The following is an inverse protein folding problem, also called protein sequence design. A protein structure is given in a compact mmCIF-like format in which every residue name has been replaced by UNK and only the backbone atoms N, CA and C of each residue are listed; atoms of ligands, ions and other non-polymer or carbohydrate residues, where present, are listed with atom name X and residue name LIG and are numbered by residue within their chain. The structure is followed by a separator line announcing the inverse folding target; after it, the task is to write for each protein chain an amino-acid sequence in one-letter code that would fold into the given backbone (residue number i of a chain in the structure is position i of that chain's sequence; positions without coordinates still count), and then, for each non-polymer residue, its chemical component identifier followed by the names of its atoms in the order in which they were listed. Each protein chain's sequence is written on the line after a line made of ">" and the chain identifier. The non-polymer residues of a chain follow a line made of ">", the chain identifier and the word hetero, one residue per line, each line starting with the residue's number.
data_IF_186554985549
#
_entry.id   IF_186554985549
#
_cell.length_a   1.000
_cell.length_b   1.000
_cell.length_c   1.000
_cell.angle_alpha   90.00
_cell.angle_beta   90.00
_cell.angle_gamma   90.00
#
_symmetry.space_group_name_H-M   'P 1'
#
loop_
_entity.id
_entity.type
_entity.pdbx_description
1 polymer ?
#
# COMPACT_ATOMS: atom_id res chain seq x y z
N UNK A 1 4.42 1.97 -20.55
CA UNK A 1 4.60 2.20 -18.99
C UNK A 1 4.36 4.04 -19.30
N UNK A 2 4.67 4.60 -20.28
CA UNK A 2 4.82 5.83 -20.68
C UNK A 2 3.53 6.58 -20.68
N UNK A 3 2.32 6.25 -21.17
CA UNK A 3 0.83 6.70 -21.31
C UNK A 3 0.20 6.42 -19.80
N UNK A 4 -0.05 5.69 -19.37
CA UNK A 4 -0.44 4.61 -18.32
C UNK A 4 -0.17 6.23 -16.70
N UNK A 5 1.30 5.70 -17.19
CA UNK A 5 1.95 7.12 -16.16
C UNK A 5 1.40 8.02 -16.29
N UNK A 6 1.01 8.77 -17.10
CA UNK A 6 0.27 10.42 -17.20
C UNK A 6 -1.05 10.17 -16.85
N UNK A 7 -2.09 8.94 -17.37
CA UNK A 7 -3.04 8.79 -16.55
C UNK A 7 -3.64 8.69 -15.38
N UNK A 8 -2.64 8.11 -14.56
CA UNK A 8 -2.58 7.70 -13.15
C UNK A 8 -2.13 9.18 -12.38
N UNK A 9 -0.97 10.20 -12.77
CA UNK A 9 -0.84 11.12 -12.65
C UNK A 9 -1.90 12.22 -12.58
N UNK A 10 -2.31 12.37 -13.76
CA UNK A 10 -3.69 13.28 -14.23
C UNK A 10 -4.50 12.88 -13.18
N UNK A 11 -4.85 11.52 -12.92
CA UNK A 11 -6.40 11.24 -11.75
C UNK A 11 -5.66 11.58 -10.71
N UNK A 12 -4.11 11.37 -10.00
CA UNK A 12 -4.26 12.06 -8.75
C UNK A 12 -4.35 13.64 -8.66
N UNK A 13 -4.26 14.34 -9.46
CA UNK A 13 -4.53 15.80 -9.36
C UNK A 13 -5.74 16.12 -9.95
N UNK A 14 -6.70 15.31 -10.24
CA UNK A 14 -7.97 15.71 -10.60
C UNK A 14 -9.15 15.02 -9.26
N UNK A 15 -8.63 14.32 -8.38
CA UNK A 15 -9.42 14.01 -7.45
C UNK A 15 -8.41 15.29 -5.77
N UNK A 16 -7.69 15.59 -6.08
CA UNK A 16 -6.83 16.64 -5.20
C UNK A 16 -6.56 15.43 -3.91
N UNK A 17 -6.43 14.20 -4.36
CA UNK A 17 -5.42 13.27 -3.16
C UNK A 17 -4.86 14.15 -2.45
N UNK A 18 -5.00 14.23 -1.26
CA UNK A 18 -3.38 14.22 -0.52
C UNK A 18 -2.61 12.91 -0.14
N UNK A 19 -3.51 11.98 -0.46
CA UNK A 19 -2.80 10.83 -0.03
C UNK A 19 -2.89 9.65 -1.12
N UNK A 20 -1.79 8.96 -2.12
CA UNK A 20 -2.19 7.91 -2.79
C UNK A 20 -1.20 6.94 -2.56
N UNK A 21 -1.68 5.65 -2.91
CA UNK A 21 -1.17 4.75 -2.54
C UNK A 21 -1.58 3.49 -3.82
N UNK A 22 -0.04 2.83 -4.32
CA UNK A 22 0.19 2.54 -5.70
C UNK A 22 0.51 0.95 -5.16
N UNK A 23 0.02 0.08 -5.00
CA UNK A 23 0.16 -1.12 -5.50
C UNK A 23 0.51 -1.55 -7.08
N UNK A 24 1.47 -2.56 -6.93
CA UNK A 24 2.41 -3.65 -8.37
C UNK A 24 2.97 -2.08 -9.07
N UNK A 25 3.58 -1.10 -8.34
CA UNK A 25 4.10 0.21 -8.96
C UNK A 25 5.31 -0.26 -9.76
N UNK A 26 5.77 -1.32 -9.65
CA UNK A 26 6.93 -1.53 -10.56
C UNK A 26 7.97 -1.03 -10.49
N UNK A 27 8.85 -0.35 -11.70
CA UNK A 27 9.75 0.48 -12.05
C UNK A 27 9.33 2.26 -12.13
N UNK A 28 7.71 2.34 -12.02
CA UNK A 28 6.69 3.01 -12.42
C UNK A 28 7.41 4.63 -12.03
N UNK A 29 7.48 4.42 -10.76
CA UNK A 29 7.77 6.38 -9.90
C UNK A 29 9.63 6.20 -9.50
N UNK A 30 10.35 5.28 -10.11
CA UNK A 30 11.87 5.56 -10.43
C UNK A 30 12.24 6.78 -10.91
N UNK A 31 11.02 7.00 -12.55
CA UNK A 31 11.40 7.70 -13.37
C UNK A 31 10.23 9.21 -13.73
N UNK A 32 8.82 8.80 -13.25
CA UNK A 32 7.55 10.07 -12.99
C UNK A 32 7.71 10.32 -11.60
N UNK A 33 7.68 11.78 -11.86
CA UNK A 33 7.97 12.63 -10.48
C UNK A 33 6.68 13.05 -10.28
N UNK A 34 5.83 13.28 -8.95
CA UNK A 34 4.85 13.79 -8.13
C UNK A 34 5.09 15.16 -7.69
N UNK A 35 5.26 16.13 -8.25
CA UNK A 35 6.41 17.59 -7.70
C UNK A 35 5.45 17.87 -6.03
N UNK A 36 4.35 17.52 -6.16
CA UNK A 36 3.67 18.01 -5.40
C UNK A 36 3.67 16.97 -3.49
N UNK A 37 3.97 15.89 -3.87
CA UNK A 37 4.45 14.90 -3.02
C UNK A 37 5.19 14.00 -2.81
N UNK A 38 5.60 14.07 -1.32
CA UNK A 38 6.96 13.09 -1.24
C UNK A 38 6.43 11.38 -1.20
N UNK A 39 7.11 10.84 -1.87
CA UNK A 39 7.13 9.70 -2.18
C UNK A 39 8.02 8.41 -1.60
N UNK A 40 7.13 7.79 -0.59
CA UNK A 40 8.24 6.75 -0.23
C UNK A 40 7.89 5.51 -0.93
N UNK A 41 8.48 4.75 -1.27
CA UNK A 41 8.78 3.67 -2.52
C UNK A 41 9.48 2.37 -1.63
N UNK A 42 8.91 1.30 -1.73
CA UNK A 42 9.75 0.00 -1.69
C UNK A 42 9.69 -0.75 -2.91
N UNK A 43 10.96 -1.05 -3.66
CA UNK A 43 11.09 -2.14 -5.02
C UNK A 43 10.27 -3.49 -4.52
N UNK A 44 9.98 -3.54 -5.70
CA UNK A 44 9.15 -5.06 -5.53
C UNK A 44 10.14 -6.46 -5.57
N UNK A 45 9.93 -7.47 -5.02
CA UNK A 45 10.33 -8.60 -5.28
C UNK A 45 10.30 -8.92 -6.46
N UNK A 46 9.70 -8.65 -7.55
CA UNK A 46 9.82 -8.95 -9.35
C UNK A 46 9.39 -7.83 -9.89
N UNK A 47 9.11 -7.82 -11.04
CA UNK A 47 9.20 -6.48 -12.13
C UNK A 47 8.22 -5.81 -12.34
N UNK A 48 6.66 -6.49 -11.60
CA UNK A 48 5.55 -5.88 -11.66
C UNK A 48 5.28 -4.88 -10.02
N UNK A 49 6.34 -6.12 -9.12
CA UNK A 49 5.82 -5.59 -7.97
C UNK A 49 6.27 -4.54 -7.10
N UNK A 50 6.16 -3.95 -5.96
CA UNK A 50 6.40 -2.61 -5.50
C UNK A 50 5.34 -1.87 -4.94
N UNK A 51 5.61 -1.23 -3.92
CA UNK A 51 4.44 -0.23 -3.23
C UNK A 51 5.22 1.04 -3.02
N UNK A 52 4.30 1.86 -3.63
CA UNK A 52 4.51 3.51 -2.94
C UNK A 52 3.58 4.32 -2.46
N UNK A 53 3.55 4.81 -1.52
CA UNK A 53 2.57 5.75 -0.78
C UNK A 53 2.78 7.09 -1.05
N UNK A 54 2.29 8.27 -2.08
CA UNK A 54 2.50 9.27 -2.02
C UNK A 54 1.84 10.33 -1.04
N UNK A 55 2.52 10.63 -0.21
CA UNK A 55 2.20 11.80 0.50
C UNK A 55 1.87 13.74 0.08
N UNK A 56 0.99 14.07 0.02
CA UNK A 56 0.88 15.74 -0.36
C UNK A 56 1.96 16.35 0.92
N UNK A 57 2.90 17.59 0.13
CA UNK A 57 3.91 18.15 0.91
C UNK A 57 3.61 18.98 1.90
N UNK A 58 1.91 18.94 2.11
CA UNK A 58 1.17 19.57 2.99
C UNK A 58 1.48 18.85 4.49
N UNK A 59 1.22 17.66 4.32
CA UNK A 59 1.29 16.64 5.24
C UNK A 59 3.08 16.48 5.53
N UNK A 60 2.85 16.29 7.35
CA UNK A 60 4.22 15.62 7.64
C UNK A 60 4.60 14.11 7.92
N UNK A 61 4.99 13.53 6.82
CA UNK A 61 5.14 12.06 6.97
C UNK A 61 6.68 11.25 6.78
N UNK A 62 6.82 10.91 7.79
CA UNK A 62 8.35 10.05 8.12
C UNK A 62 8.00 7.71 7.79
N UNK A 63 9.27 7.66 7.18
CA UNK A 63 9.32 6.76 6.56
C UNK A 63 9.51 5.76 8.11
N UNK A 64 8.79 4.48 8.02
CA UNK A 64 9.44 3.31 9.26
C UNK A 64 10.17 2.42 8.42
N UNK A 65 11.35 2.38 8.86
CA UNK A 65 12.47 0.97 8.24
C UNK A 65 12.03 -0.21 8.67
N UNK A 66 11.95 -1.04 8.04
CA UNK A 66 11.14 -2.55 7.96
C UNK A 66 11.59 -3.24 6.94
N UNK A 67 12.05 -4.75 7.56
CA UNK A 67 12.73 -5.61 6.39
C UNK A 67 11.52 -6.67 6.26
N UNK A 68 10.34 -6.36 5.19
CA UNK A 68 9.20 -6.62 4.99
C UNK A 68 9.17 -6.23 3.33
N UNK A 69 9.52 -7.19 2.44
CA UNK A 69 9.27 -6.91 0.88
C UNK A 69 7.95 -6.68 0.64
N UNK A 70 7.66 -5.63 -0.37
CA UNK A 70 6.66 -5.00 -0.89
C UNK A 70 5.18 -4.39 0.03
N UNK A 71 6.03 -3.96 0.95
CA UNK A 71 5.44 -3.20 2.13
C UNK A 71 5.80 -1.69 2.13
N UNK A 72 5.77 -0.72 2.35
CA UNK A 72 6.06 0.93 2.53
C UNK A 72 5.36 1.07 4.30
N UNK A 73 5.34 1.08 5.51
CA UNK A 73 5.41 1.71 6.33
C UNK A 73 5.74 3.52 6.69
N UNK A 74 4.52 4.20 6.93
CA UNK A 74 4.51 5.61 7.22
C UNK A 74 3.82 6.13 8.19
N UNK A 75 4.42 6.71 8.77
CA UNK A 75 3.39 7.87 10.00
C UNK A 75 3.34 9.28 9.46
N UNK A 76 1.90 9.67 9.45
CA UNK A 76 1.25 10.83 9.09
C UNK A 76 1.26 11.65 10.09
N UNK A 77 1.67 12.64 10.58
CA UNK A 77 2.09 13.48 11.96
C UNK A 77 1.69 15.21 12.03
N UNK A 78 0.99 15.70 13.30
CA UNK A 78 0.24 17.19 12.74
C UNK A 78 -1.06 17.36 12.88
N UNK A 79 -1.52 15.65 12.22
CA UNK A 79 -2.72 15.82 12.50
C UNK A 79 -3.30 16.19 14.02
N UNK A 80 -4.80 16.02 14.18
CA UNK A 80 -5.39 15.93 15.61
C UNK A 80 -4.91 14.34 16.00
N UNK A 81 -5.28 13.35 15.35
CA UNK A 81 -5.01 11.88 15.47
C UNK A 81 -3.92 11.17 14.79
N UNK A 82 -2.76 10.78 15.41
CA UNK A 82 -1.65 10.61 14.45
C UNK A 82 -2.29 9.24 13.66
N UNK A 83 -1.75 9.10 12.20
CA UNK A 83 -2.42 8.00 11.46
C UNK A 83 -0.94 7.21 10.64
N UNK A 84 -0.95 5.86 11.02
CA UNK A 84 -0.18 5.18 10.21
C UNK A 84 -0.94 4.38 9.41
N UNK A 85 0.01 4.58 7.92
CA UNK A 85 -0.78 3.93 6.23
C UNK A 85 0.36 2.86 6.46
N UNK A 86 -0.35 1.42 6.20
CA UNK A 86 1.27 0.03 5.55
C UNK A 86 0.39 -0.54 4.13
N UNK A 87 1.46 0.00 3.14
CA UNK A 87 0.77 -0.31 2.08
C UNK A 87 1.52 -1.39 1.84
N UNK A 88 1.11 -2.68 1.70
CA UNK A 88 1.59 -4.01 0.92
C UNK A 88 0.82 -4.06 -0.22
N UNK A 89 2.06 -5.46 -1.34
CA UNK A 89 1.60 -6.21 -2.52
C UNK A 89 2.14 -7.41 -2.02
N UNK A 90 1.19 -8.68 -2.07
CA UNK A 90 1.60 -9.80 -1.93
C UNK A 90 1.45 -10.35 -3.50
N UNK A 91 2.61 -10.63 -4.30
CA UNK A 91 3.04 -11.70 -5.36
C UNK A 91 1.95 -13.01 -5.16
N UNK A 92 1.56 -13.44 -6.28
CA UNK A 92 1.18 -14.91 -6.45
C UNK A 92 2.27 -15.73 -5.78
N UNK A 93 3.20 -15.56 -6.50
CA UNK A 93 4.66 -16.16 -6.55
C UNK A 93 5.40 -16.31 -5.15
N UNK A 94 4.87 -15.13 -4.40
CA UNK A 94 5.71 -15.20 -2.79
C UNK A 94 4.57 -15.75 -1.53
N UNK A 95 5.59 -16.71 -0.98
CA UNK A 95 5.02 -17.12 0.16
C UNK A 95 4.73 -15.55 1.37
N UNK A 96 4.48 -15.40 2.44
CA UNK A 96 4.33 -14.12 3.04
C UNK A 96 3.91 -14.97 4.29
N UNK A 97 4.16 -14.49 5.63
CA UNK A 97 3.40 -14.55 6.89
C UNK A 97 2.66 -12.92 7.12
N UNK A 98 1.35 -13.19 7.30
CA UNK A 98 0.52 -11.82 7.62
C UNK A 98 0.93 -11.12 9.50
N UNK A 99 1.25 -11.92 9.94
CA UNK A 99 1.58 -11.90 11.22
C UNK A 99 2.90 -10.98 11.44
N UNK A 100 4.01 -10.77 10.39
CA UNK A 100 5.18 -9.72 10.21
C UNK A 100 4.14 -8.54 10.27
N UNK A 101 3.12 -8.43 9.96
CA UNK A 101 2.41 -6.81 10.10
C UNK A 101 1.70 -6.79 11.41
N UNK A 102 1.79 -7.75 11.84
CA UNK A 102 0.92 -7.40 13.03
C UNK A 102 1.90 -6.14 13.96
N UNK A 103 2.85 -6.88 13.97
CA UNK A 103 3.88 -5.81 14.79
C UNK A 103 3.66 -4.27 14.91
N UNK A 104 3.20 -3.66 13.48
CA UNK A 104 3.64 -2.73 12.85
C UNK A 104 2.07 -1.71 13.14
N UNK A 105 0.79 -2.68 13.69
CA UNK A 105 -0.42 -1.84 13.71
C UNK A 105 -0.52 -1.30 14.77
N UNK A 106 -1.01 0.14 15.32
CA UNK A 106 -1.43 0.59 16.16
C UNK A 106 -2.72 1.03 16.10
N UNK A 107 -2.94 2.46 16.76
CA UNK A 107 -4.22 2.75 16.91
C UNK A 107 -4.45 4.00 15.65
N UNK A 108 -5.19 4.04 14.63
CA UNK A 108 -5.13 5.02 13.82
C UNK A 108 -3.94 4.34 12.81
N UNK A 109 -3.90 3.00 12.33
CA UNK A 109 -3.49 2.56 11.09
C UNK A 109 -4.54 2.29 9.79
N UNK A 110 -4.03 2.61 9.12
CA UNK A 110 -4.82 2.17 7.77
C UNK A 110 -3.87 1.21 7.04
N UNK A 111 -4.30 -0.27 7.02
CA UNK A 111 -3.74 -1.45 6.14
C UNK A 111 -4.33 -1.45 4.95
N UNK A 112 -3.42 -1.27 3.93
CA UNK A 112 -4.33 -1.94 2.38
C UNK A 112 -3.22 -1.64 1.72
N UNK A 113 -3.93 -2.59 0.41
CA UNK A 113 -2.76 -3.31 -0.57
C UNK A 113 -3.74 -4.26 -1.52
N UNK A 114 -2.99 -5.32 -2.45
CA UNK A 114 -2.91 -6.01 -3.31
C UNK A 114 -2.78 -6.90 -3.02
N UNK A 115 -3.58 -7.94 -2.11
CA UNK A 115 -2.99 -9.41 -1.58
C UNK A 115 -2.85 -10.26 -2.28
N UNK A 116 -3.60 -9.58 -3.74
CA UNK A 116 -3.58 -11.34 -4.86
C UNK A 116 -4.48 -12.27 -3.91
N UNK A 117 -5.94 -12.01 -3.75
CA UNK A 117 -7.06 -12.87 -3.30
C UNK A 117 -7.93 -12.52 -3.19
N UNK A 118 -9.11 -13.69 -3.86
CA UNK A 118 -10.36 -12.82 -3.69
C UNK A 118 -11.11 -13.82 -2.44
N UNK A 119 -12.29 -13.03 -2.32
CA UNK A 119 -13.49 -12.68 -0.85
C UNK A 119 -14.54 -12.58 -1.45
N UNK A 120 -15.76 -13.16 -1.19
CA UNK A 120 -16.72 -12.55 -1.57
C UNK A 120 -17.19 -10.79 -0.78
N UNK A 121 -16.57 -10.95 0.22
CA UNK A 121 -17.47 -9.99 1.18
C UNK A 121 -16.58 -8.67 0.72
N UNK A 122 -15.25 -8.60 -0.12
CA UNK A 122 -14.76 -7.60 -0.46
C UNK A 122 -15.22 -8.12 -2.53
N UNK A 123 -16.53 -8.15 -2.85
CA UNK A 123 -17.03 -8.08 -4.08
C UNK A 123 -16.46 -8.89 -4.92
N UNK A 124 -15.39 -10.19 -4.80
CA UNK A 124 -15.25 -10.68 -5.48
C UNK A 124 -15.89 -11.80 -6.34
N UNK A 125 -15.93 -12.86 -7.40
CA UNK A 125 -16.77 -13.37 -7.75
C UNK A 125 -17.00 -14.80 -7.11
N UNK A 126 -15.75 -15.33 -5.81
CA UNK A 126 -15.28 -16.11 -5.42
C UNK A 126 -14.68 -16.01 -4.11
N UNK A 127 -14.63 -17.06 -3.47
CA UNK A 127 -13.59 -16.82 -2.11
C UNK A 127 -12.43 -18.06 -2.77
N UNK A 128 -11.29 -17.48 -2.72
CA UNK A 128 -10.28 -18.49 -2.96
C UNK A 128 -9.48 -18.97 -1.37
N UNK A 129 -8.56 -19.96 -1.94
CA UNK A 129 -7.46 -20.03 -0.81
C UNK A 129 -7.09 -18.80 0.02
N UNK A 130 -5.98 -18.10 -0.65
CA UNK A 130 -5.60 -16.95 -0.13
C UNK A 130 -6.38 -16.19 0.61
N UNK A 131 -7.62 -15.79 0.18
CA UNK A 131 -8.38 -14.96 0.69
C UNK A 131 -9.11 -15.78 1.45
N UNK A 132 -9.06 -16.89 1.95
CA UNK A 132 -10.29 -17.48 2.86
C UNK A 132 -8.83 -17.05 3.94
N UNK A 133 -7.65 -17.50 3.92
CA UNK A 133 -6.57 -17.04 4.62
C UNK A 133 -6.17 -15.18 5.27
N UNK A 134 -6.58 -14.75 4.32
CA UNK A 134 -6.53 -12.92 4.28
C UNK A 134 -7.87 -13.03 5.59
N UNK A 135 -9.03 -13.55 5.30
CA UNK A 135 -10.20 -13.14 6.08
C UNK A 135 -9.94 -13.44 6.95
N UNK A 136 -9.64 -15.19 7.69
CA UNK A 136 -9.34 -15.24 9.08
C UNK A 136 -8.42 -14.51 9.86
N UNK A 137 -7.28 -14.36 9.27
CA UNK A 137 -6.40 -13.31 9.69
C UNK A 137 -6.70 -11.55 10.20
N UNK A 138 -7.31 -11.55 9.28
CA UNK A 138 -8.44 -10.33 9.59
C UNK A 138 -9.02 -10.39 10.73
N UNK A 139 -10.16 -11.24 10.52
CA UNK A 139 -11.24 -11.78 11.88
C UNK A 139 -10.53 -12.26 13.00
N UNK A 140 -9.20 -13.01 12.81
CA UNK A 140 -8.89 -13.03 14.42
C UNK A 140 -7.97 -12.03 15.21
N UNK A 141 -7.76 -10.96 14.45
CA UNK A 141 -7.26 -10.02 14.96
C UNK A 141 -7.80 -8.87 15.23
N UNK A 142 -9.01 -8.39 14.70
CA UNK A 142 -10.27 -7.74 14.71
C UNK A 142 -9.36 -6.32 13.52
N UNK A 143 -9.16 -6.10 12.75
CA UNK A 143 -8.91 -5.61 11.62
C UNK A 143 -10.06 -5.08 10.96
#
# INVERSE_FOLDING_TARGET
>A
WGTRALEVIELVYKTEASICIFTEAGELWNTNKLPHFNIFYQKGTNHIGGVCIAVGKHLKASLIEIDIPNTVVIDITGLSEPVRIIGTYWPNSQKRNLDDILPLIVEGTILTGDFNATVREWSSPATDKRGAVVKDWIEENNL
#
